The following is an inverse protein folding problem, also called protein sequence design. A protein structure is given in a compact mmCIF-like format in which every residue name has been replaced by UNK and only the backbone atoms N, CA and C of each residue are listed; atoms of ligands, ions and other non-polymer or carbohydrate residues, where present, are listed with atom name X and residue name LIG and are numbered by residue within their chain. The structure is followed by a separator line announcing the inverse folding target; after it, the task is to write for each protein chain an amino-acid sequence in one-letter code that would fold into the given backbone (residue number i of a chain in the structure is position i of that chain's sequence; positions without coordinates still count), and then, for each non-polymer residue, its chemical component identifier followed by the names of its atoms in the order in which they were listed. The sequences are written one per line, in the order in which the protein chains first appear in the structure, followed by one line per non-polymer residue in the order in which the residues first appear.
data_IF_615093057265
#
_entry.id   IF_615093057265
#
_cell.length_a   1.000
_cell.length_b   1.000
_cell.length_c   1.000
_cell.angle_alpha   90.00
_cell.angle_beta   90.00
_cell.angle_gamma   90.00
#
_symmetry.space_group_name_H-M   'P 1'
#
loop_
_entity.id
_entity.type
_entity.pdbx_description
1 polymer ?
#
# COMPACT_ATOMS: atom_id res chain seq x y z
N UNK A 1 -43.70 -9.13 23.84
CA UNK A 1 -42.30 -9.99 23.77
C UNK A 1 -42.54 -9.79 21.94
N UNK A 2 -41.39 -8.67 21.46
CA UNK A 2 -41.04 -8.75 20.17
C UNK A 2 -39.70 -9.12 19.57
N UNK A 3 -40.25 -10.34 19.00
CA UNK A 3 -39.54 -11.68 18.69
C UNK A 3 -38.78 -10.48 17.13
N UNK A 4 -37.31 -10.35 17.52
CA UNK A 4 -36.51 -9.50 16.52
C UNK A 4 -37.13 -10.35 15.00
N UNK A 5 -37.38 -9.25 13.95
CA UNK A 5 -37.15 -8.95 13.10
C UNK A 5 -35.91 -9.41 12.31
N UNK A 6 -35.51 -10.33 11.63
CA UNK A 6 -34.05 -10.59 11.13
C UNK A 6 -34.50 -10.20 9.95
N UNK A 7 -33.75 -8.35 10.03
CA UNK A 7 -34.02 -7.78 8.48
C UNK A 7 -33.08 -8.55 7.20
N UNK A 8 -34.04 -9.42 6.38
CA UNK A 8 -33.02 -10.00 5.20
C UNK A 8 -33.09 -9.04 4.26
N UNK A 9 -32.48 -7.60 4.18
CA UNK A 9 -32.28 -6.68 3.26
C UNK A 9 -31.17 -5.83 3.54
N UNK A 10 -29.88 -6.40 4.42
CA UNK A 10 -28.82 -6.12 4.64
C UNK A 10 -27.76 -7.01 4.55
N UNK A 11 -25.82 -6.55 4.03
CA UNK A 11 -25.25 -7.50 4.72
C UNK A 11 -24.51 -6.83 5.36
N UNK A 12 -23.48 -7.59 5.72
CA UNK A 12 -22.68 -7.06 7.04
C UNK A 12 -21.59 -7.25 6.17
N UNK A 13 -20.35 -5.54 6.37
CA UNK A 13 -19.02 -6.16 5.97
C UNK A 13 -18.23 -5.78 7.07
N UNK A 14 -17.26 -7.11 7.39
CA UNK A 14 -15.86 -6.83 8.44
C UNK A 14 -14.97 -6.25 7.96
N UNK A 15 -14.61 -5.40 8.74
CA UNK A 15 -13.14 -4.73 8.42
C UNK A 15 -12.13 -4.64 9.65
N UNK A 16 -10.56 -4.04 9.35
CA UNK A 16 -10.12 -3.82 11.24
C UNK A 16 -10.76 -2.89 11.73
N UNK A 17 -11.57 -1.84 11.23
CA UNK A 17 -12.11 -0.45 12.11
C UNK A 17 -13.40 -1.14 12.99
N UNK A 18 -14.07 -2.32 12.45
CA UNK A 18 -15.85 -2.92 12.81
C UNK A 18 -16.41 -3.41 11.74
N UNK A 19 -17.81 -3.77 12.38
CA UNK A 19 -18.35 -4.45 11.50
C UNK A 19 -19.45 -2.71 10.69
N UNK A 20 -19.90 -3.33 10.00
CA UNK A 20 -20.75 -1.83 9.27
C UNK A 20 -21.81 -2.32 8.13
N UNK A 21 -23.08 -2.19 8.31
CA UNK A 21 -24.21 -2.41 8.05
C UNK A 21 -24.16 -1.67 6.32
N UNK A 22 -25.15 -2.62 5.35
CA UNK A 22 -25.02 -2.25 3.80
C UNK A 22 -26.52 -2.51 3.51
N UNK A 23 -26.72 -2.05 2.13
CA UNK A 23 -27.74 -2.66 1.50
C UNK A 23 -27.55 -3.99 1.06
N UNK A 24 -28.53 -4.54 0.77
CA UNK A 24 -28.15 -5.79 0.53
C UNK A 24 -27.80 -5.89 -1.11
N UNK A 25 -28.23 -5.38 -1.91
CA UNK A 25 -27.46 -4.88 -3.16
C UNK A 25 -26.00 -4.48 -3.49
N UNK A 26 -25.36 -4.57 -2.51
CA UNK A 26 -24.29 -3.44 -2.33
C UNK A 26 -22.90 -4.25 -3.11
N UNK A 27 -22.48 -3.74 -4.01
CA UNK A 27 -21.72 -3.93 -5.08
C UNK A 27 -22.28 -4.81 -6.20
N UNK A 28 -23.68 -5.11 -6.60
CA UNK A 28 -23.87 -5.62 -7.60
C UNK A 28 -24.32 -5.45 -8.97
N UNK A 29 -24.01 -3.69 -8.63
CA UNK A 29 -24.02 -3.07 -9.90
C UNK A 29 -23.21 -1.77 -10.27
N UNK A 30 -22.91 -1.07 -11.47
CA UNK A 30 -21.51 -0.05 -11.08
C UNK A 30 -22.26 1.43 -10.34
N UNK A 31 -21.70 1.55 -9.46
CA UNK A 31 -21.93 2.38 -8.88
C UNK A 31 -20.57 2.73 -7.80
N UNK A 32 -20.58 4.12 -7.24
CA UNK A 32 -20.00 4.78 -5.88
C UNK A 32 -20.62 4.25 -4.54
N UNK A 33 -20.31 2.76 -4.62
CA UNK A 33 -21.37 2.23 -3.10
C UNK A 33 -20.60 2.85 -1.59
N UNK A 34 -19.59 3.02 -2.06
CA UNK A 34 -18.89 3.40 -0.46
C UNK A 34 -19.47 4.94 -0.25
N UNK A 35 -19.89 5.75 -1.15
CA UNK A 35 -19.61 7.29 -0.94
C UNK A 35 -20.73 7.38 0.56
N UNK A 36 -19.97 8.13 1.03
CA UNK A 36 -20.27 8.70 2.04
C UNK A 36 -21.03 8.11 3.80
N UNK A 37 -20.39 7.16 3.20
CA UNK A 37 -20.18 5.31 4.36
C UNK A 37 -18.68 5.24 5.07
N UNK A 38 -19.19 4.66 6.06
CA UNK A 38 -18.00 4.34 7.24
C UNK A 38 -17.74 3.20 6.43
N UNK A 39 -15.84 2.68 6.77
CA UNK A 39 -15.46 3.08 7.39
C UNK A 39 -14.46 4.22 6.55
N UNK A 40 -14.09 5.75 6.55
CA UNK A 40 -13.44 6.44 6.08
C UNK A 40 -13.90 7.12 5.06
N UNK A 41 -15.17 6.48 4.17
CA UNK A 41 -16.10 7.97 3.22
C UNK A 41 -17.28 8.28 4.26
N UNK A 42 -16.78 8.30 5.65
CA UNK A 42 -17.89 8.98 6.46
C UNK A 42 -17.87 10.66 6.83
N UNK A 43 -16.50 11.06 6.23
CA UNK A 43 -15.60 12.15 6.94
C UNK A 43 -16.06 13.20 6.13
N UNK A 44 -16.90 14.23 7.14
CA UNK A 44 -17.29 15.71 5.75
C UNK A 44 -16.64 16.50 5.19
N UNK A 45 -15.27 16.18 5.25
CA UNK A 45 -14.42 17.10 5.40
C UNK A 45 -13.94 16.40 3.69
N UNK A 46 -14.38 17.31 2.26
CA UNK A 46 -13.92 16.49 0.80
C UNK A 46 -12.53 15.80 1.11
N UNK A 47 -11.41 17.18 1.76
CA UNK A 47 -9.98 17.29 1.88
C UNK A 47 -9.25 15.72 2.57
N UNK A 48 -10.26 15.50 3.25
CA UNK A 48 -9.82 13.88 4.08
C UNK A 48 -10.17 13.23 3.72
N UNK A 49 -11.26 12.95 2.73
CA UNK A 49 -11.86 12.08 2.07
C UNK A 49 -11.21 11.29 1.07
N UNK A 50 -11.27 9.62 0.84
CA UNK A 50 -10.18 9.26 0.32
C UNK A 50 -10.81 9.21 -1.29
N UNK A 51 -10.09 9.20 -2.12
CA UNK A 51 -10.71 9.19 -3.60
C UNK A 51 -11.23 8.32 -4.20
N UNK A 52 -11.08 7.00 -3.68
CA UNK A 52 -11.94 6.10 -4.08
C UNK A 52 -13.28 5.61 -3.44
N UNK A 53 -14.05 6.52 -2.43
CA UNK A 53 -14.91 6.90 -2.05
C UNK A 53 -15.98 6.76 -2.80
N UNK A 54 -15.68 7.82 -4.18
CA UNK A 54 -16.46 8.09 -5.37
C UNK A 54 -16.32 7.26 -6.21
N UNK A 55 -15.68 6.35 -6.53
CA UNK A 55 -15.29 5.32 -7.67
C UNK A 55 -16.13 4.53 -7.45
N UNK A 56 -16.99 3.99 -9.01
CA UNK A 56 -17.65 2.96 -9.18
C UNK A 56 -17.21 1.68 -9.02
N UNK A 57 -17.83 0.78 -8.59
CA UNK A 57 -17.25 -0.53 -8.35
C UNK A 57 -18.71 -1.39 -8.54
N UNK A 58 -17.88 -2.31 -8.70
CA UNK A 58 -18.98 -4.13 -8.70
C UNK A 58 -18.19 -5.36 -8.20
N UNK A 59 -19.31 -6.32 -8.00
CA UNK A 59 -18.55 -7.69 -8.06
C UNK A 59 -18.75 -8.49 -9.39
N UNK A 60 -17.48 -9.04 -8.82
CA UNK A 60 -17.33 -9.34 -10.54
C UNK A 60 -17.24 -11.47 -10.35
N UNK A 61 -17.66 -11.84 -11.39
CA UNK A 61 -17.28 -13.41 -11.59
C UNK A 61 -15.88 -13.38 -12.22
N UNK A 62 -14.96 -14.06 -11.03
CA UNK A 62 -13.57 -14.33 -11.08
C UNK A 62 -12.99 -14.92 -12.91
N UNK A 63 -14.20 -15.98 -13.41
CA UNK A 63 -14.04 -16.53 -14.07
C UNK A 63 -14.45 -16.08 -15.49
N UNK A 64 -15.34 -15.33 -15.45
CA UNK A 64 -15.54 -14.91 -16.58
C UNK A 64 -15.61 -13.29 -16.61
N UNK A 65 -14.92 -12.62 -16.19
CA UNK A 65 -14.49 -11.21 -16.15
C UNK A 65 -13.28 -11.01 -16.30
N UNK A 66 -12.78 -10.74 -17.44
CA UNK A 66 -11.27 -9.98 -17.90
C UNK A 66 -10.71 -9.15 -17.52
N UNK A 67 -11.55 -8.07 -16.94
CA UNK A 67 -10.89 -6.73 -16.41
C UNK A 67 -9.97 -7.24 -15.28
N UNK A 68 -9.40 -6.02 -14.73
CA UNK A 68 -8.80 -5.94 -13.25
C UNK A 68 -9.36 -6.05 -12.33
N UNK A 69 -9.03 -7.40 -11.37
CA UNK A 69 -10.19 -7.12 -10.04
C UNK A 69 -8.77 -7.63 -9.08
N UNK A 70 -9.85 -7.57 -7.70
CA UNK A 70 -9.20 -7.96 -6.44
C UNK A 70 -10.15 -8.97 -5.97
N UNK A 71 -9.79 -9.52 -4.99
CA UNK A 71 -10.60 -10.54 -3.93
C UNK A 71 -10.62 -9.44 -2.68
N UNK A 72 -12.28 -9.48 -2.50
CA UNK A 72 -12.69 -8.68 -0.97
C UNK A 72 -11.80 -9.05 0.14
N UNK A 73 -11.46 -8.49 0.78
CA UNK A 73 -11.04 -8.46 2.42
C UNK A 73 -12.55 -8.34 3.25
N UNK A 74 -13.24 -7.71 2.80
CA UNK A 74 -14.62 -7.49 3.75
C UNK A 74 -15.12 -8.08 3.91
N UNK A 75 -15.28 -9.31 3.43
CA UNK A 75 -16.24 -10.61 3.70
C UNK A 75 -15.76 -11.55 3.52
N UNK A 76 -15.21 -11.90 5.27
CA UNK A 76 -15.05 -13.15 5.69
C UNK A 76 -15.39 -14.60 5.54
N UNK A 77 -14.59 -15.32 4.56
CA UNK A 77 -15.11 -16.57 4.05
C UNK A 77 -16.15 -16.72 3.06
N UNK A 78 -16.32 -15.13 2.39
CA UNK A 78 -16.50 -15.34 0.78
C UNK A 78 -15.38 -14.89 0.16
N UNK A 79 -15.78 -15.84 -1.41
CA UNK A 79 -14.47 -15.75 -2.61
C UNK A 79 -15.00 -14.68 -3.19
N UNK A 80 -15.59 -13.46 -2.88
CA UNK A 80 -15.99 -12.15 -3.74
C UNK A 80 -15.07 -11.52 -4.43
N UNK A 81 -14.95 -11.06 -5.78
CA UNK A 81 -14.05 -10.46 -6.49
C UNK A 81 -14.53 -9.20 -6.94
N UNK A 82 -13.79 -7.97 -6.80
CA UNK A 82 -14.23 -6.54 -7.07
C UNK A 82 -13.67 -6.40 -8.40
N UNK A 83 -14.05 -5.59 -8.91
CA UNK A 83 -13.60 -4.68 -10.21
C UNK A 83 -14.22 -2.83 -10.19
N UNK A 84 -13.48 -2.39 -9.81
CA UNK A 84 -13.65 -0.85 -10.79
C UNK A 84 -13.01 -0.55 -12.10
N UNK A 85 -12.09 -1.44 -12.38
CA UNK A 85 -11.90 -1.10 -14.38
C UNK A 85 -13.18 -1.43 -14.85
N UNK A 86 -14.06 -2.51 -14.18
CA UNK A 86 -15.05 -3.01 -14.79
C UNK A 86 -16.39 -1.77 -15.25
N UNK A 87 -16.22 -1.07 -14.28
CA UNK A 87 -17.41 0.54 -14.41
C UNK A 87 -16.57 1.62 -14.90
N UNK A 88 -15.32 1.71 -15.24
CA UNK A 88 -14.67 2.36 -16.38
C UNK A 88 -13.52 3.07 -14.60
N UNK A 89 -13.84 2.81 -13.86
CA UNK A 89 -12.80 3.93 -12.68
C UNK A 89 -11.64 2.92 -12.92
N UNK A 90 -10.13 4.01 -12.47
CA UNK A 90 -8.95 3.05 -11.68
C UNK A 90 -9.67 2.30 -10.21
N UNK A 91 -8.32 1.59 -9.98
CA UNK A 91 -8.79 0.98 -8.58
C UNK A 91 -7.73 2.11 -7.45
N UNK A 92 -8.45 3.24 -6.96
CA UNK A 92 -7.87 3.53 -6.13
C UNK A 92 -7.78 3.03 -4.70
N UNK A 93 -8.89 2.38 -4.60
CA UNK A 93 -8.85 1.74 -3.46
C UNK A 93 -8.04 0.77 -2.92
N UNK A 94 -7.59 -0.08 -3.60
CA UNK A 94 -6.30 -1.09 -3.52
C UNK A 94 -4.84 -0.34 -3.29
N UNK A 95 -4.60 0.99 -3.72
CA UNK A 95 -3.60 1.99 -3.85
C UNK A 95 -3.54 2.68 -2.20
N UNK A 96 -5.05 2.95 -1.63
CA UNK A 96 -4.75 3.82 -0.50
C UNK A 96 -4.60 2.63 0.28
N UNK A 97 -5.14 0.99 0.38
CA UNK A 97 -5.34 0.50 1.31
C UNK A 97 -3.55 -0.34 1.47
N UNK A 98 -2.45 -0.27 0.25
CA UNK A 98 -1.21 -0.30 0.36
C UNK A 98 -0.77 0.74 1.06
N UNK A 99 -1.03 2.22 0.96
CA UNK A 99 0.05 2.84 2.00
C UNK A 99 -0.99 2.89 2.89
N UNK A 100 -2.11 2.95 3.70
CA UNK A 100 -2.43 2.89 4.76
C UNK A 100 -2.21 2.01 5.78
N UNK A 101 -1.78 0.71 5.10
CA UNK A 101 -1.29 -0.50 6.03
C UNK A 101 -0.20 -0.05 6.34
N UNK A 102 0.60 1.09 5.77
CA UNK A 102 2.27 1.32 6.20
C UNK A 102 2.44 2.22 7.39
N UNK A 103 0.71 2.80 7.81
CA UNK A 103 0.77 3.90 8.58
C UNK A 103 1.32 3.10 10.09
N UNK A 104 2.62 3.49 11.10
CA UNK A 104 2.63 3.35 12.51
C UNK A 104 3.62 2.28 12.31
N UNK A 105 4.03 1.73 10.86
CA UNK A 105 4.67 0.86 10.79
C UNK A 105 6.48 1.52 11.12
N UNK A 106 7.02 1.19 12.22
CA UNK A 106 8.53 0.92 11.79
C UNK A 106 9.77 0.16 10.86
N UNK A 107 10.14 0.96 9.85
CA UNK A 107 10.69 0.47 8.65
C UNK A 107 12.12 0.75 8.74
N UNK A 108 12.54 -0.50 8.75
CA UNK A 108 13.93 -0.47 8.94
C UNK A 108 15.08 0.17 7.70
N UNK A 109 16.16 1.01 7.74
CA UNK A 109 16.35 1.15 6.20
C UNK A 109 17.77 1.09 6.33
N UNK A 110 19.14 1.30 5.47
CA UNK A 110 20.21 1.61 5.34
C UNK A 110 20.17 2.13 3.96
N UNK A 111 21.23 3.25 3.78
CA UNK A 111 21.92 3.52 2.89
C UNK A 111 23.65 2.82 2.45
N UNK A 112 24.04 1.95 1.73
CA UNK A 112 25.04 1.35 1.85
C UNK A 112 26.20 2.30 1.89
N UNK A 113 26.39 3.57 1.47
CA UNK A 113 27.85 4.59 1.47
C UNK A 113 27.01 5.62 1.30
N UNK A 114 27.74 6.70 1.49
CA UNK A 114 27.74 8.28 1.85
C UNK A 114 27.97 8.74 0.22
N UNK A 115 26.34 9.44 -0.86
CA UNK A 115 27.59 9.42 -2.15
C UNK A 115 26.42 10.74 -2.34
N UNK A 116 27.10 12.02 -2.90
CA UNK A 116 26.90 13.32 -3.50
C UNK A 116 26.20 12.74 -4.94
N UNK A 117 25.11 13.50 -5.45
CA UNK A 117 23.76 14.33 -4.80
C UNK A 117 23.03 13.46 -4.25
N UNK A 118 22.81 12.25 -4.41
CA UNK A 118 22.09 11.29 -3.65
C UNK A 118 21.81 11.20 -2.35
N UNK A 119 22.67 10.80 -2.01
CA UNK A 119 22.27 10.48 -0.45
C UNK A 119 23.98 10.38 0.72
N UNK A 120 23.97 11.42 1.42
CA UNK A 120 24.84 11.48 1.98
C UNK A 120 24.55 12.04 3.91
N UNK A 121 25.48 11.90 4.45
CA UNK A 121 25.43 12.60 5.94
C UNK A 121 26.30 13.55 6.03
N UNK A 122 25.73 14.70 6.51
CA UNK A 122 26.45 15.76 6.90
C UNK A 122 27.06 15.29 8.43
N UNK A 123 28.19 16.93 8.85
CA UNK A 123 28.61 17.31 9.98
C UNK A 123 27.82 16.64 11.09
N UNK A 124 26.38 16.85 11.25
CA UNK A 124 25.93 16.79 12.45
C UNK A 124 25.48 14.93 12.19
N UNK A 125 25.51 14.54 11.29
CA UNK A 125 25.11 12.68 11.05
C UNK A 125 23.78 12.75 10.39
N UNK A 126 23.36 13.69 10.10
CA UNK A 126 21.93 13.62 9.18
C UNK A 126 22.25 13.04 8.18
N UNK A 127 21.06 12.29 7.96
CA UNK A 127 21.24 12.41 5.84
C UNK A 127 20.49 13.54 5.13
N UNK A 128 20.97 13.72 4.01
CA UNK A 128 20.92 14.43 3.09
C UNK A 128 21.16 14.19 1.62
N UNK A 129 19.98 14.77 0.75
CA UNK A 129 20.25 14.37 -0.85
C UNK A 129 19.09 14.36 -1.44
N UNK A 130 18.71 13.49 -2.54
CA UNK A 130 17.57 13.33 -3.42
C UNK A 130 16.99 12.51 -2.81
N UNK A 131 17.76 11.08 -2.34
CA UNK A 131 17.22 9.92 -2.33
C UNK A 131 16.70 9.98 -0.60
N UNK A 132 17.35 10.78 0.16
CA UNK A 132 16.89 11.20 1.23
C UNK A 132 15.53 11.59 1.09
N UNK A 133 15.43 12.95 0.52
CA UNK A 133 14.16 13.80 0.29
C UNK A 133 13.33 13.07 -0.22
N UNK A 134 12.98 12.15 -1.21
CA UNK A 134 12.01 11.17 -1.63
C UNK A 134 11.85 10.21 -0.76
N UNK A 135 12.69 9.77 0.26
CA UNK A 135 12.06 8.90 1.35
C UNK A 135 11.13 9.66 2.36
N UNK A 136 11.63 11.08 3.03
CA UNK A 136 10.94 11.62 3.73
C UNK A 136 9.37 12.05 3.35
N UNK A 137 9.61 12.28 1.80
CA UNK A 137 7.96 12.29 1.31
C UNK A 137 6.91 11.19 1.14
N UNK A 138 7.92 9.81 1.17
CA UNK A 138 6.99 8.70 1.32
C UNK A 138 6.50 8.46 2.31
N UNK A 139 7.72 8.96 3.66
CA UNK A 139 7.48 8.50 4.97
C UNK A 139 6.23 9.94 5.27
N UNK A 140 5.91 10.78 5.40
CA UNK A 140 5.01 11.99 5.28
C UNK A 140 4.14 11.53 4.70
N UNK A 141 3.55 10.75 3.67
CA UNK A 141 2.95 10.70 2.69
C UNK A 141 1.76 9.16 3.38
N UNK A 142 2.70 8.07 3.61
CA UNK A 142 2.23 6.92 4.04
C UNK A 142 1.77 6.95 5.35
N UNK A 143 2.90 7.74 6.09
CA UNK A 143 2.92 7.88 8.00
C UNK A 143 3.20 6.32 8.48
N UNK A 144 4.32 6.08 7.97
CA UNK A 144 5.69 5.06 8.17
C UNK A 144 6.87 5.80 9.40
N UNK A 145 7.41 5.03 9.80
CA UNK A 145 8.59 5.66 10.97
C UNK A 145 9.94 4.96 10.46
N UNK A 146 11.07 5.54 10.33
CA UNK A 146 12.26 5.64 9.63
C UNK A 146 13.10 5.50 10.50
N UNK A 147 13.88 3.39 10.74
CA UNK A 147 14.94 3.04 11.63
C UNK A 147 16.36 3.15 10.85
N UNK A 148 16.91 3.70 11.14
CA UNK A 148 18.37 3.41 10.61
C UNK A 148 19.49 2.30 11.21
N UNK A 149 19.30 1.34 10.01
CA UNK A 149 20.49 0.38 10.55
C UNK A 149 21.73 0.12 9.68
N UNK A 150 22.44 -0.42 9.93
CA UNK A 150 23.90 -0.61 9.01
C UNK A 150 23.81 -1.80 8.16
N UNK A 151 24.50 -1.45 7.12
CA UNK A 151 24.76 -3.10 6.28
C UNK A 151 25.68 -3.96 6.87
N UNK A 152 25.13 -5.12 6.65
CA UNK A 152 26.36 -6.04 6.60
C UNK A 152 27.45 -5.92 5.86
N UNK A 153 28.75 -6.47 6.32
CA UNK A 153 29.73 -6.38 5.69
C UNK A 153 30.27 -7.61 5.31
N UNK A 154 30.17 -7.85 3.85
CA UNK A 154 30.18 -9.28 3.72
C UNK A 154 31.22 -9.04 2.16
N UNK A 155 32.46 -9.76 1.89
CA UNK A 155 33.64 -9.66 1.20
C UNK A 155 33.24 -8.57 -0.38
N UNK A 156 31.87 -8.60 -0.62
CA UNK A 156 31.74 -8.43 -2.17
C UNK A 156 31.58 -6.82 -2.59
N UNK A 157 30.63 -6.31 -2.05
CA UNK A 157 29.78 -4.95 -2.17
C UNK A 157 29.10 -4.19 -1.06
N UNK A 158 28.82 -3.13 -0.36
CA UNK A 158 27.85 -2.31 -0.14
C UNK A 158 26.43 -2.46 -0.50
N UNK A 159 26.08 -2.46 -1.54
CA UNK A 159 25.49 -2.77 -2.22
C UNK A 159 24.45 -4.30 -2.22
N UNK A 160 25.11 -5.46 -2.76
CA UNK A 160 25.40 -6.53 -2.83
C UNK A 160 24.59 -6.88 -1.12
N UNK A 161 25.62 -6.45 -0.40
CA UNK A 161 25.39 -6.78 1.32
C UNK A 161 23.67 -6.23 1.32
N UNK A 162 23.68 -5.23 1.19
CA UNK A 162 22.30 -3.92 0.99
C UNK A 162 20.67 -5.32 0.61
N UNK A 163 21.21 -5.45 -0.31
CA UNK A 163 20.14 -6.30 -1.02
C UNK A 163 20.23 -7.89 -0.56
N UNK A 164 21.00 -8.39 0.16
CA UNK A 164 21.07 -9.40 1.02
C UNK A 164 20.73 -9.40 2.34
N UNK A 165 20.58 -8.12 3.06
CA UNK A 165 20.06 -7.88 4.32
C UNK A 165 18.65 -7.65 4.06
N UNK A 166 18.00 -7.00 2.89
CA UNK A 166 16.60 -6.89 3.02
C UNK A 166 16.08 -8.65 2.63
N UNK A 167 16.81 -9.57 1.46
CA UNK A 167 16.62 -10.88 1.45
C UNK A 167 16.22 -11.88 2.62
N UNK A 168 17.31 -11.38 3.59
CA UNK A 168 17.30 -12.35 5.26
C UNK A 168 16.42 -11.19 6.24
N UNK A 169 15.26 -10.33 5.45
CA UNK A 169 14.78 -9.21 6.89
C UNK A 169 15.33 -9.07 7.66
N UNK A 170 16.81 -8.37 7.62
CA UNK A 170 17.32 -7.79 8.23
C UNK A 170 16.79 -6.19 8.34
N UNK A 171 16.46 -5.68 6.77
CA UNK A 171 16.22 -4.54 6.39
C UNK A 171 14.83 -4.43 5.78
N UNK A 172 13.92 -3.39 5.19
CA UNK A 172 13.28 -3.54 5.30
C UNK A 172 13.31 -3.17 3.50
N UNK A 173 13.92 -2.04 3.29
CA UNK A 173 14.82 -1.44 2.39
C UNK A 173 15.87 -0.59 2.13
N UNK A 174 16.41 -0.38 0.80
CA UNK A 174 17.96 0.36 0.77
C UNK A 174 17.78 1.51 -0.06
N UNK A 175 17.25 2.54 -0.02
CA UNK A 175 16.45 3.68 -0.78
C UNK A 175 17.51 4.27 -1.84
N UNK A 176 18.48 3.21 -2.20
CA UNK A 176 19.97 4.08 -3.03
C UNK A 176 19.93 3.86 -4.81
N UNK A 177 20.51 4.50 -5.39
CA UNK A 177 20.23 4.26 -7.36
C UNK A 177 21.71 3.51 -7.06
N UNK A 178 20.77 2.16 -7.71
CA UNK A 178 21.84 1.47 -7.93
C UNK A 178 20.95 0.49 -8.48
N UNK A 179 21.80 -0.17 -9.77
CA UNK A 179 22.04 -0.96 -10.92
C UNK A 179 21.07 -1.96 -10.63
N UNK A 180 20.27 -2.59 -11.77
CA UNK A 180 19.48 -3.56 -11.64
C UNK A 180 19.84 -5.02 -12.19
N UNK A 181 20.72 -5.84 -11.23
CA UNK A 181 21.50 -6.69 -11.83
C UNK A 181 20.88 -8.06 -11.40
N UNK A 182 20.95 -9.27 -12.60
CA UNK A 182 20.39 -10.65 -12.46
C UNK A 182 20.15 -11.15 -10.75
N UNK A 183 21.80 -10.71 -10.14
CA UNK A 183 21.86 -11.18 -8.81
C UNK A 183 21.46 -10.74 -7.71
N UNK A 184 21.31 -9.58 -8.05
CA UNK A 184 20.12 -8.85 -6.50
C UNK A 184 18.82 -8.86 -7.59
N UNK A 185 18.01 -8.61 -8.76
CA UNK A 185 17.00 -8.72 -8.61
C UNK A 185 16.31 -10.16 -8.25
N UNK A 186 17.21 -11.28 -8.20
CA UNK A 186 16.79 -12.29 -7.89
C UNK A 186 16.44 -12.52 -5.97
N UNK A 187 17.21 -11.95 -5.40
CA UNK A 187 17.26 -11.73 -4.11
C UNK A 187 15.91 -10.84 -3.54
N UNK A 188 16.19 -9.34 -4.09
CA UNK A 188 15.18 -8.41 -3.55
C UNK A 188 14.26 -7.59 -4.88
N UNK A 189 13.17 -7.51 -4.46
CA UNK A 189 12.17 -6.57 -5.77
C UNK A 189 13.02 -5.00 -5.66
N UNK A 190 13.06 -4.45 -6.71
CA UNK A 190 13.29 -3.29 -7.30
C UNK A 190 12.42 -2.11 -7.46
N UNK A 191 12.32 -0.88 -6.91
CA UNK A 191 11.41 -0.06 -7.46
C UNK A 191 11.72 0.67 -8.94
N UNK A 192 10.60 0.91 -9.65
CA UNK A 192 10.85 1.73 -10.79
C UNK A 192 11.76 2.50 -10.75
N UNK A 193 13.16 2.50 -11.73
CA UNK A 193 14.05 3.48 -12.40
C UNK A 193 13.51 5.04 -11.70
N UNK A 194 13.80 5.42 -10.79
CA UNK A 194 14.17 6.57 -10.25
C UNK A 194 14.18 7.73 -11.76
N UNK A 195 15.43 7.29 -12.37
CA UNK A 195 16.21 7.84 -13.73
C UNK A 195 16.32 6.79 -14.44
N UNK A 196 15.77 7.52 -15.94
CA UNK A 196 16.21 6.49 -16.73
C UNK A 196 17.35 6.90 -17.48
N UNK A 197 18.14 6.15 -17.99
CA UNK A 197 19.70 5.96 -18.88
C UNK A 197 19.27 5.12 -20.05
#
# INVERSE_FOLDING_TARGET
SDLGHVRRDAVWVATESGMFERSFDYGSSCKAWDSNLPPGCDESAEQTRPAWCSQSWCFVDPLHCNAARASSTWFRGGRLFYSYETCGDADLFRKDMKVSALRGMQLRFAFPASIRPWHYKLEDGRWEGIMWQWLNLLKDQAGFELVERNVTSKNNSLWDACVEDIYRGLLDFCPTASWVVKNRARRAPFASPVLWS
#
